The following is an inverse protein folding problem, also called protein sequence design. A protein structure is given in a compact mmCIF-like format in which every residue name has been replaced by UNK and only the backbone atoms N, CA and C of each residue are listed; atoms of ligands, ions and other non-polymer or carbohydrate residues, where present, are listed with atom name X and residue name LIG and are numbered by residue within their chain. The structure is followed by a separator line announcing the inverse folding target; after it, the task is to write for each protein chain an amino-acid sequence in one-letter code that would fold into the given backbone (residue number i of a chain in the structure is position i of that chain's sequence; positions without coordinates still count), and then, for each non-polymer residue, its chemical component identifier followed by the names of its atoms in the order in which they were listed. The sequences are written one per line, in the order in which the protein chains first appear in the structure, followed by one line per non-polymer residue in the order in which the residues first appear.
data_IF_953103233236
#
_entry.id   IF_953103233236
#
_cell.length_a   1.000
_cell.length_b   1.000
_cell.length_c   1.000
_cell.angle_alpha   90.00
_cell.angle_beta   90.00
_cell.angle_gamma   90.00
#
_symmetry.space_group_name_H-M   'P 1'
#
loop_
_entity.id
_entity.type
_entity.pdbx_description
1 polymer ?
#
# COMPACT_ATOMS: atom_id res chain seq x y z
N UNK A 1 -29.58 -8.59 -9.72
CA UNK A 1 -27.68 -8.25 -9.60
C UNK A 1 -26.95 -9.24 -10.61
N UNK A 2 -26.59 -8.60 -11.43
CA UNK A 2 -26.51 -8.15 -13.11
C UNK A 2 -25.23 -9.20 -13.40
N UNK A 3 -24.92 -9.54 -14.53
CA UNK A 3 -23.86 -10.28 -15.38
C UNK A 3 -23.05 -9.52 -15.57
N UNK A 4 -23.39 -8.10 -15.20
CA UNK A 4 -22.00 -7.25 -15.88
C UNK A 4 -21.52 -7.16 -14.51
N UNK A 5 -21.87 -7.65 -13.55
CA UNK A 5 -20.86 -7.15 -12.15
C UNK A 5 -20.06 -8.06 -11.94
N UNK A 6 -20.53 -9.35 -12.58
CA UNK A 6 -19.68 -10.47 -12.58
C UNK A 6 -18.14 -10.61 -13.58
N UNK A 7 -18.50 -9.23 -15.11
CA UNK A 7 -17.59 -8.98 -15.78
C UNK A 7 -16.45 -7.94 -15.25
N UNK A 8 -17.10 -7.35 -15.07
CA UNK A 8 -16.19 -6.08 -14.14
C UNK A 8 -15.82 -6.64 -12.34
N UNK A 9 -15.95 -7.34 -12.22
CA UNK A 9 -15.23 -8.00 -11.33
C UNK A 9 -13.79 -8.97 -11.92
N UNK A 10 -14.53 -9.99 -13.01
CA UNK A 10 -12.94 -10.29 -13.35
C UNK A 10 -11.70 -9.46 -14.45
N UNK A 11 -12.55 -8.06 -14.78
CA UNK A 11 -11.60 -6.97 -15.01
C UNK A 11 -10.78 -6.35 -13.94
N UNK A 12 -11.18 -6.32 -12.85
CA UNK A 12 -10.48 -5.68 -11.66
C UNK A 12 -9.68 -6.67 -11.26
N UNK A 13 -10.07 -8.15 -11.21
CA UNK A 13 -9.41 -9.16 -10.64
C UNK A 13 -8.02 -9.17 -11.49
N UNK A 14 -8.05 -9.36 -12.93
CA UNK A 14 -7.38 -8.78 -14.03
C UNK A 14 -6.29 -7.86 -13.81
N UNK A 15 -6.73 -7.08 -13.94
CA UNK A 15 -6.08 -5.79 -13.46
C UNK A 15 -5.02 -5.43 -12.08
N UNK A 16 -5.61 -5.59 -11.42
CA UNK A 16 -4.69 -6.06 -9.72
C UNK A 16 -3.85 -6.93 -10.10
N UNK A 17 -3.77 -8.42 -10.68
CA UNK A 17 -2.48 -8.85 -11.08
C UNK A 17 -2.00 -8.44 -11.79
N UNK A 18 -2.15 -7.47 -12.77
CA UNK A 18 -0.99 -6.54 -13.50
C UNK A 18 0.00 -5.66 -13.31
N UNK A 19 -0.93 -5.22 -11.76
CA UNK A 19 -0.50 -3.88 -10.95
C UNK A 19 0.74 -4.27 -9.65
N UNK A 20 0.36 -5.50 -9.64
CA UNK A 20 0.98 -6.20 -8.21
C UNK A 20 2.50 -6.73 -8.79
N UNK A 21 2.46 -7.39 -10.25
CA UNK A 21 3.29 -7.44 -10.98
C UNK A 21 4.99 -7.00 -10.75
N UNK A 22 5.65 -7.78 -9.97
CA UNK A 22 6.97 -6.75 -10.02
C UNK A 22 7.47 -7.21 -11.43
N UNK A 23 8.34 -5.98 -11.24
CA UNK A 23 8.95 -5.23 -12.18
C UNK A 23 9.93 -6.38 -12.84
N UNK A 24 10.43 -7.01 -13.74
CA UNK A 24 11.93 -7.76 -14.17
C UNK A 24 13.11 -6.71 -13.99
N UNK A 25 13.31 -5.67 -13.70
CA UNK A 25 14.33 -4.79 -13.65
C UNK A 25 14.96 -4.03 -12.35
N UNK A 26 14.10 -4.14 -11.50
CA UNK A 26 14.62 -3.33 -9.94
C UNK A 26 14.89 -4.64 -8.57
N UNK A 27 16.32 -4.90 -8.70
CA UNK A 27 16.56 -5.90 -7.38
C UNK A 27 17.26 -4.49 -6.59
N UNK A 28 16.92 -4.24 -5.19
CA UNK A 28 16.96 -3.37 -4.16
C UNK A 28 18.46 -4.36 -3.71
N UNK A 29 19.37 -2.71 -3.91
CA UNK A 29 20.88 -3.68 -3.61
C UNK A 29 21.61 -3.41 -2.99
N UNK A 30 20.50 -3.00 -1.28
CA UNK A 30 21.28 -3.31 -0.50
C UNK A 30 20.38 -3.76 1.02
N UNK A 31 21.23 -5.12 1.49
CA UNK A 31 20.73 -5.73 2.09
C UNK A 31 20.18 -4.69 3.59
N UNK A 32 18.72 -4.76 3.98
CA UNK A 32 18.50 -3.81 5.19
C UNK A 32 19.06 -5.00 6.27
N UNK A 33 19.21 -4.27 6.71
CA UNK A 33 19.98 -5.57 8.23
C UNK A 33 18.63 -5.53 9.37
N UNK A 34 17.31 -6.35 8.98
CA UNK A 34 16.24 -6.89 9.44
C UNK A 34 15.88 -6.87 11.00
N UNK A 35 17.29 -7.53 11.62
CA UNK A 35 17.79 -7.78 12.75
C UNK A 35 17.49 -6.00 13.35
N UNK A 36 18.33 -5.19 12.76
CA UNK A 36 18.21 -3.44 13.61
C UNK A 36 17.19 -3.17 13.32
N UNK A 37 16.42 -3.36 11.98
CA UNK A 37 15.09 -2.85 11.92
C UNK A 37 14.55 -2.70 12.87
N UNK A 38 13.73 -4.63 13.01
CA UNK A 38 13.09 -4.84 14.24
C UNK A 38 13.27 -4.02 15.45
N UNK A 39 13.81 -3.95 15.88
CA UNK A 39 15.00 -3.43 17.13
C UNK A 39 14.89 -1.86 17.57
N UNK A 40 14.64 -1.57 16.15
CA UNK A 40 14.92 0.19 16.02
C UNK A 40 13.57 0.62 15.99
N UNK A 41 12.34 -0.18 15.62
CA UNK A 41 11.05 0.42 15.36
C UNK A 41 10.14 0.61 16.51
N UNK A 42 9.51 1.53 17.09
CA UNK A 42 8.15 1.81 17.82
C UNK A 42 7.00 1.66 17.27
N UNK A 43 6.42 1.47 18.41
CA UNK A 43 4.50 1.30 17.90
C UNK A 43 4.44 2.82 17.63
N UNK A 44 3.80 2.81 16.55
CA UNK A 44 3.58 4.02 15.65
C UNK A 44 4.34 4.54 14.23
N UNK A 45 5.24 4.06 14.39
CA UNK A 45 6.40 4.39 13.65
C UNK A 45 5.85 3.92 12.09
N UNK A 46 6.07 4.44 10.90
CA UNK A 46 5.74 4.80 9.37
C UNK A 46 7.36 3.99 8.98
N UNK A 47 7.08 2.58 8.70
CA UNK A 47 8.13 1.63 7.73
C UNK A 47 7.72 2.21 6.43
N UNK A 48 8.56 3.17 5.66
CA UNK A 48 8.36 3.63 3.95
C UNK A 48 9.51 2.94 3.55
N UNK A 49 9.07 2.22 2.22
CA UNK A 49 9.44 0.79 1.70
C UNK A 49 9.74 1.16 0.21
N UNK A 50 10.58 1.40 -0.54
CA UNK A 50 10.78 1.44 -1.44
C UNK A 50 10.31 0.17 -2.52
N UNK A 51 9.68 -0.16 -2.93
CA UNK A 51 8.58 -1.28 -3.82
C UNK A 51 9.33 -1.19 -4.81
N UNK A 52 9.30 -2.53 -5.86
CA UNK A 52 9.31 -3.02 -7.32
C UNK A 52 8.08 -2.81 -7.94
N UNK A 53 6.88 -3.30 -7.27
CA UNK A 53 5.99 -3.68 -8.39
C UNK A 53 5.43 -2.41 -9.68
N UNK A 54 4.67 -2.88 -10.32
CA UNK A 54 4.54 -1.89 -11.51
C UNK A 54 3.93 -0.35 -10.94
N UNK A 55 3.47 -0.55 -9.82
CA UNK A 55 2.52 0.72 -9.48
C UNK A 55 3.54 1.71 -8.81
N UNK A 56 4.27 1.00 -8.07
CA UNK A 56 5.79 1.46 -7.49
C UNK A 56 6.11 2.45 -8.29
N UNK A 57 6.48 2.07 -9.79
CA UNK A 57 7.19 3.02 -10.83
C UNK A 57 6.51 3.96 -11.13
N UNK A 58 4.93 3.80 -11.09
CA UNK A 58 4.52 5.27 -11.26
C UNK A 58 4.15 5.97 -10.40
N UNK A 59 4.06 5.30 -8.68
CA UNK A 59 4.31 6.44 -7.70
C UNK A 59 5.34 7.05 -7.80
N UNK A 60 6.20 6.44 -7.83
CA UNK A 60 7.38 7.00 -7.67
C UNK A 60 7.95 8.06 -8.75
N UNK A 61 7.18 8.15 -9.94
CA UNK A 61 7.53 8.86 -10.86
C UNK A 61 6.49 10.27 -10.98
N UNK A 62 5.50 9.76 -10.27
CA UNK A 62 4.30 11.05 -9.50
C UNK A 62 4.45 11.95 -8.72
N UNK A 63 5.32 11.03 -7.56
CA UNK A 63 5.29 11.77 -6.31
C UNK A 63 6.66 12.27 -6.57
N UNK A 64 7.79 12.61 -7.23
CA UNK A 64 9.11 12.41 -7.43
C UNK A 64 9.85 11.95 -5.97
N UNK A 65 9.28 10.78 -5.42
CA UNK A 65 9.52 10.28 -4.47
C UNK A 65 10.28 8.69 -4.74
N UNK A 66 11.40 8.75 -4.20
CA UNK A 66 11.33 6.70 -4.21
C UNK A 66 11.13 6.05 -3.51
N UNK A 67 10.45 6.41 -2.19
CA UNK A 67 9.21 5.89 -1.33
C UNK A 67 7.91 5.59 -2.34
N UNK A 68 7.46 4.37 -2.41
CA UNK A 68 6.21 4.05 -3.41
C UNK A 68 5.20 3.37 -2.43
N UNK A 69 5.44 2.70 -1.45
CA UNK A 69 4.53 2.44 -0.28
C UNK A 69 4.72 2.35 0.96
N UNK A 70 4.28 2.39 2.31
CA UNK A 70 4.44 2.34 3.00
C UNK A 70 3.54 1.57 4.41
N UNK A 71 3.80 1.29 5.19
CA UNK A 71 3.57 0.28 6.16
C UNK A 71 3.32 0.60 7.67
N UNK A 72 2.06 1.03 8.42
CA UNK A 72 2.18 1.34 9.87
C UNK A 72 3.00 0.09 10.97
N UNK A 73 3.55 0.47 12.30
CA UNK A 73 4.61 -0.46 12.79
C UNK A 73 3.48 -0.41 13.63
N UNK A 74 2.48 -1.42 14.33
CA UNK A 74 1.82 -1.80 15.41
C UNK A 74 2.75 -2.29 17.10
N UNK A 75 3.97 -2.68 16.36
CA UNK A 75 4.46 -3.89 17.41
C UNK A 75 3.64 -4.99 17.50
N UNK A 76 4.11 -5.86 18.43
CA UNK A 76 3.30 -7.12 18.69
C UNK A 76 2.58 -7.39 19.36
N UNK A 77 1.27 -6.42 19.30
CA UNK A 77 -0.12 -5.97 19.95
C UNK A 77 -1.13 -7.40 19.05
N UNK A 78 -0.38 -7.85 18.07
CA UNK A 78 -1.70 -8.90 17.01
C UNK A 78 -0.96 -10.16 17.70
N UNK A 79 -0.34 -10.40 18.54
CA UNK A 79 -0.61 -11.60 18.84
C UNK A 79 -0.34 -12.88 17.61
N UNK A 80 -0.18 -12.64 16.25
CA UNK A 80 -0.80 -13.16 15.01
C UNK A 80 0.87 -13.81 14.22
N UNK A 81 0.78 -14.88 13.85
CA UNK A 81 1.77 -15.04 12.79
C UNK A 81 1.43 -14.80 11.19
N UNK A 82 2.22 -14.26 10.27
CA UNK A 82 2.23 -13.84 8.76
C UNK A 82 2.24 -15.46 8.00
N UNK A 83 1.01 -15.61 7.48
CA UNK A 83 0.77 -16.86 7.08
C UNK A 83 1.86 -17.08 6.13
N UNK A 84 1.71 -16.06 4.98
CA UNK A 84 2.74 -15.74 3.54
C UNK A 84 4.06 -15.85 3.98
N UNK A 85 4.51 -14.75 4.92
CA UNK A 85 5.96 -14.51 5.13
C UNK A 85 6.64 -14.80 6.11
N UNK A 86 5.93 -15.49 7.33
CA UNK A 86 6.23 -15.61 8.29
C UNK A 86 6.61 -14.87 9.59
N UNK A 87 7.02 -14.91 10.78
CA UNK A 87 7.05 -13.89 11.29
C UNK A 87 5.96 -13.22 12.44
N UNK A 88 5.98 -12.27 13.02
CA UNK A 88 4.93 -11.94 13.68
C UNK A 88 4.25 -10.67 13.05
N UNK A 89 3.50 -10.72 12.96
CA UNK A 89 2.45 -9.45 12.17
C UNK A 89 2.30 -8.22 13.06
N UNK A 90 3.47 -7.60 12.33
CA UNK A 90 3.83 -6.09 13.30
C UNK A 90 3.55 -5.32 12.58
N UNK A 91 3.42 -5.32 11.36
CA UNK A 91 3.06 -4.09 10.23
C UNK A 91 1.42 -4.02 9.62
N UNK A 92 0.96 -3.13 9.95
CA UNK A 92 -0.60 -2.82 9.06
C UNK A 92 -0.14 -2.09 7.88
N UNK A 93 -1.17 -2.58 6.99
CA UNK A 93 -0.92 -2.20 5.36
C UNK A 93 -1.69 -2.06 4.73
N UNK A 94 -1.82 -1.15 3.07
CA UNK A 94 -3.26 -1.19 2.31
C UNK A 94 -2.84 -2.04 1.21
N UNK A 95 -2.74 -2.89 0.83
CA UNK A 95 -2.72 -3.38 -0.72
C UNK A 95 -3.50 -3.14 -1.42
N UNK A 96 -3.55 -3.11 -2.85
CA UNK A 96 -4.37 -2.87 -4.08
C UNK A 96 -5.13 -4.67 -4.21
N UNK A 97 -5.91 -4.86 -4.17
CA UNK A 97 -6.90 -6.28 -4.44
C UNK A 97 -7.23 -7.22 -3.00
N UNK A 98 -6.28 -6.81 -2.08
CA UNK A 98 -6.39 -7.23 -0.32
C UNK A 98 -6.84 -6.56 1.08
N UNK A 99 -6.69 -5.17 0.37
CA UNK A 99 -7.34 -4.42 1.52
C UNK A 99 -6.30 -4.37 2.33
N UNK A 100 -6.80 -3.20 3.62
CA UNK A 100 -6.14 -3.14 4.65
C UNK A 100 -5.90 -4.69 5.64
N UNK A 101 -4.42 -5.03 5.70
CA UNK A 101 -3.79 -6.34 5.89
C UNK A 101 -2.78 -6.11 7.37
N UNK A 102 -2.48 -7.03 7.81
CA UNK A 102 -1.38 -6.91 8.85
C UNK A 102 -0.44 -8.21 8.01
N UNK A 103 0.60 -7.95 8.14
CA UNK A 103 1.87 -9.00 7.75
C UNK A 103 3.27 -8.24 9.15
N UNK A 104 4.27 -9.19 8.34
CA UNK A 104 5.41 -9.10 8.75
C UNK A 104 6.43 -8.24 8.67
N UNK A 105 7.29 -8.58 9.34
CA UNK A 105 8.75 -7.93 8.65
C UNK A 105 9.58 -8.18 7.93
N UNK A 106 9.58 -9.86 7.84
CA UNK A 106 10.36 -10.71 6.84
C UNK A 106 9.82 -10.34 5.32
N UNK A 107 8.61 -9.66 4.76
CA UNK A 107 8.09 -9.60 4.20
C UNK A 107 9.20 -8.49 2.61
N UNK A 108 9.48 -7.67 4.03
CA UNK A 108 10.59 -6.06 3.32
C UNK A 108 12.14 -6.52 3.45
N UNK A 109 12.29 -8.07 3.83
CA UNK A 109 13.98 -8.27 4.29
C UNK A 109 14.78 -7.78 3.10
N UNK A 110 14.67 -7.55 1.83
CA UNK A 110 15.07 -7.61 0.39
C UNK A 110 14.89 -5.87 0.32
N UNK A 111 14.57 -5.42 0.88
CA UNK A 111 13.75 -4.08 0.28
C UNK A 111 14.50 -3.03 0.94
N UNK A 112 14.52 -1.57 -0.01
CA UNK A 112 15.02 -0.52 1.10
C UNK A 112 14.13 -0.10 1.91
N UNK A 113 14.19 0.44 3.12
CA UNK A 113 12.90 1.00 4.05
C UNK A 113 13.87 2.03 4.58
N UNK A 114 12.94 3.05 5.20
CA UNK A 114 13.55 3.87 6.45
C UNK A 114 11.99 3.97 7.37
N UNK A 115 12.55 4.59 8.18
CA UNK A 115 11.64 4.71 9.90
C UNK A 115 11.28 6.29 9.53
N UNK A 116 9.83 6.33 9.81
CA UNK A 116 9.43 7.81 9.96
C UNK A 116 9.03 7.83 10.96
N UNK A 117 9.55 8.40 12.21
CA UNK A 117 8.65 8.64 13.61
C UNK A 117 8.10 10.00 13.94
N UNK A 118 6.80 9.64 14.32
CA UNK A 118 6.06 11.05 14.66
C UNK A 118 6.75 11.49 15.74
N UNK A 119 6.61 13.07 15.75
CA UNK A 119 6.71 13.21 17.05
C UNK A 119 6.04 14.54 17.80
N UNK A 120 5.74 14.51 19.36
CA UNK A 120 4.70 15.25 19.56
C UNK A 120 3.69 14.27 20.10
N UNK A 121 3.43 13.43 20.03
CA UNK A 121 2.43 12.39 20.06
C UNK A 121 2.63 12.00 22.12
N UNK A 122 1.45 12.07 22.47
CA UNK A 122 1.30 11.31 23.94
C UNK A 122 1.11 10.03 23.83
N UNK A 123 1.44 9.23 24.98
CA UNK A 123 1.19 7.58 24.84
C UNK A 123 0.14 7.00 24.65
N UNK A 124 -0.99 8.28 24.80
CA UNK A 124 -2.25 8.05 24.78
C UNK A 124 -2.69 8.09 23.52
N UNK A 125 -2.21 9.34 22.55
CA UNK A 125 -2.66 9.61 21.29
C UNK A 125 -1.92 7.96 20.36
N UNK A 126 -0.42 8.37 20.83
CA UNK A 126 0.16 6.73 19.66
C UNK A 126 -0.87 6.01 19.96
N UNK A 127 -1.14 5.25 21.31
CA UNK A 127 -2.51 3.95 21.14
C UNK A 127 -3.65 4.31 20.31
N UNK A 128 -4.52 5.89 20.03
CA UNK A 128 -5.33 6.04 19.46
C UNK A 128 -4.77 5.57 18.02
N UNK A 129 -3.84 6.16 17.43
CA UNK A 129 -3.49 5.86 16.08
C UNK A 129 -3.46 4.00 16.31
N UNK A 130 -2.72 3.49 17.01
CA UNK A 130 -2.23 2.25 16.96
C UNK A 130 -4.14 1.36 17.00
N UNK A 131 -5.01 1.86 17.80
CA UNK A 131 -6.19 1.16 17.74
C UNK A 131 -7.07 1.32 16.78
N UNK A 132 -6.97 2.75 16.19
CA UNK A 132 -7.50 3.16 14.65
C UNK A 132 -6.88 2.21 14.00
N UNK A 133 -5.57 1.76 13.41
CA UNK A 133 -4.81 0.98 12.75
C UNK A 133 -5.71 -0.51 12.53
N UNK A 134 -5.42 -0.76 13.89
CA UNK A 134 -6.74 -2.37 14.32
C UNK A 134 -7.15 -2.29 13.27
N UNK A 135 -8.54 -1.62 13.62
CA UNK A 135 -9.93 -1.37 13.26
C UNK A 135 -10.14 -1.53 11.84
N UNK A 136 -9.07 -1.14 11.32
CA UNK A 136 -8.90 -1.02 9.39
C UNK A 136 -8.60 -2.35 9.46
N UNK A 137 -8.18 -3.17 9.94
CA UNK A 137 -8.04 -4.44 9.39
C UNK A 137 -9.11 -5.15 9.09
N UNK A 138 -8.90 -6.03 7.55
CA UNK A 138 -10.16 -6.54 6.79
C UNK A 138 -11.10 -5.53 5.78
N UNK A 139 -10.62 -4.46 6.24
CA UNK A 139 -10.75 -3.20 5.33
C UNK A 139 -10.79 -3.41 3.61
N UNK A 140 -11.75 -3.45 2.78
CA UNK A 140 -11.79 -3.63 1.60
C UNK A 140 -11.84 -2.77 0.57
N UNK A 141 -10.97 -2.41 -0.50
CA UNK A 141 -11.58 -1.54 -1.82
C UNK A 141 -12.50 -2.03 -2.28
N UNK A 142 -12.93 -0.83 -2.92
CA UNK A 142 -13.92 -1.35 -4.32
C UNK A 142 -13.33 -0.97 -5.31
N UNK A 143 -13.12 -1.95 -5.89
CA UNK A 143 -12.60 -2.16 -7.32
C UNK A 143 -12.70 -1.16 -8.28
N UNK A 144 -13.70 -0.07 -8.32
CA UNK A 144 -14.07 1.10 -8.99
C UNK A 144 -12.95 2.28 -8.60
N UNK A 145 -12.46 2.08 -7.70
CA UNK A 145 -11.32 3.10 -7.56
C UNK A 145 -9.56 2.72 -7.74
N UNK A 146 -9.49 1.27 -7.90
CA UNK A 146 -8.42 0.38 -8.93
C UNK A 146 -8.29 1.30 -10.65
N UNK A 147 -9.42 0.94 -10.66
CA UNK A 147 -9.39 2.13 -11.92
C UNK A 147 -9.25 3.27 -12.34
N UNK A 148 -9.95 3.85 -11.40
CA UNK A 148 -8.95 5.08 -11.43
C UNK A 148 -8.06 5.39 -11.24
N UNK A 149 -7.14 4.68 -9.89
CA UNK A 149 -5.47 4.72 -9.72
C UNK A 149 -4.96 4.67 -11.13
N UNK A 150 -5.62 3.14 -11.97
CA UNK A 150 -4.43 3.09 -13.19
C UNK A 150 -4.18 3.68 -14.28
N UNK A 151 -5.76 4.59 -14.24
CA UNK A 151 -6.24 5.71 -15.22
C UNK A 151 -4.67 6.86 -14.98
N UNK A 152 -4.20 6.73 -13.46
CA UNK A 152 -3.54 8.01 -13.31
C UNK A 152 -2.08 7.00 -13.43
N UNK A 153 -1.89 5.28 -13.17
CA UNK A 153 -0.09 5.11 -13.37
C UNK A 153 -0.05 4.61 -14.72
N UNK A 154 -1.08 4.40 -15.67
CA UNK A 154 -0.71 4.20 -17.14
C UNK A 154 -1.13 6.08 -17.77
N UNK A 155 0.22 6.24 -18.32
CA UNK A 155 0.39 7.16 -18.78
C UNK A 155 0.28 7.71 -20.21
N UNK A 156 0.57 6.39 -20.72
CA UNK A 156 -0.10 5.80 -22.50
C UNK A 156 -0.61 4.26 -22.59
N UNK A 157 -1.77 3.72 -21.55
CA UNK A 157 -2.89 3.37 -22.00
C UNK A 157 -2.93 2.45 -23.46
N UNK A 158 -2.52 1.67 -24.20
CA UNK A 158 -3.02 0.84 -25.31
C UNK A 158 -3.99 1.13 -25.61
N UNK A 159 -4.74 2.81 -26.13
CA UNK A 159 -5.97 2.92 -26.26
C UNK A 159 -5.67 4.02 -27.15
N UNK A 160 -6.41 3.97 -28.68
CA UNK A 160 -6.17 5.81 -29.34
C UNK A 160 -6.35 6.81 -28.75
N UNK A 161 -5.02 8.06 -29.17
CA UNK A 161 -4.87 9.18 -28.41
C UNK A 161 -6.37 9.97 -28.40
N UNK A 162 -7.56 10.09 -29.72
CA UNK A 162 -8.50 10.19 -29.41
C UNK A 162 -9.46 9.89 -28.47
N UNK A 163 -9.47 8.88 -27.70
CA UNK A 163 -9.50 7.73 -26.42
C UNK A 163 -9.55 9.09 -25.30
N UNK A 164 -8.12 9.41 -25.13
CA UNK A 164 -7.06 9.63 -23.98
C UNK A 164 -7.85 10.65 -23.14
N UNK A 165 -8.27 11.39 -23.90
CA UNK A 165 -8.95 12.91 -23.57
C UNK A 165 -10.75 12.85 -22.89
N UNK A 166 -11.29 11.58 -23.33
CA UNK A 166 -12.61 11.40 -22.45
C UNK A 166 -12.19 10.08 -20.98
N UNK A 167 -10.84 9.36 -21.37
CA UNK A 167 -10.92 8.69 -20.36
C UNK A 167 -10.59 9.45 -18.74
N UNK A 168 -9.85 10.68 -19.05
CA UNK A 168 -9.52 11.26 -17.98
C UNK A 168 -10.26 12.44 -17.28
N UNK A 169 -11.38 12.54 -18.48
CA UNK A 169 -12.68 13.29 -17.76
C UNK A 169 -14.01 12.13 -17.12
N UNK A 170 -13.63 11.05 -17.18
CA UNK A 170 -14.02 9.77 -16.17
C UNK A 170 -13.20 9.45 -14.92
N UNK A 171 -13.74 9.77 -14.35
CA UNK A 171 -13.14 9.83 -12.56
C UNK A 171 -13.75 10.44 -11.47
N UNK A 172 -14.22 9.58 -10.38
CA UNK A 172 -15.07 9.88 -9.09
C UNK A 172 -14.02 10.70 -8.61
N UNK A 173 -13.17 11.84 -8.45
CA UNK A 173 -12.70 12.46 -8.04
C UNK A 173 -12.39 11.69 -6.46
N UNK A 174 -12.01 10.72 -5.94
CA UNK A 174 -11.41 10.58 -5.01
C UNK A 174 -10.90 8.91 -5.26
N UNK A 175 -9.32 9.06 -6.27
CA UNK A 175 -8.84 7.94 -6.28
C UNK A 175 -7.85 8.05 -4.93
N UNK A 176 -7.44 8.99 -3.69
CA UNK A 176 -6.65 9.06 -2.95
C UNK A 176 -7.27 8.12 -1.16
N UNK A 177 -8.28 7.62 -1.47
CA UNK A 177 -8.93 6.28 -0.25
C UNK A 177 -8.32 5.20 -0.45
N UNK A 178 -7.55 5.18 -1.90
CA UNK A 178 -7.28 3.45 -1.74
C UNK A 178 -5.34 3.05 -1.59
N UNK A 179 -5.38 3.86 -1.14
CA UNK A 179 -3.54 3.89 -0.83
C UNK A 179 -3.46 4.36 0.17
N UNK A 180 -2.02 3.33 0.36
CA UNK A 180 -1.44 3.02 2.21
C UNK A 180 -1.46 4.52 2.70
N UNK A 181 -0.66 5.25 2.19
CA UNK A 181 -0.51 6.79 2.49
C UNK A 181 -1.79 7.97 3.37
N UNK A 182 -2.99 7.30 2.36
CA UNK A 182 -4.21 7.88 2.61
C UNK A 182 -4.96 7.36 4.32
N UNK A 183 -4.58 6.30 4.44
CA UNK A 183 -4.97 5.58 5.93
C UNK A 183 -4.37 6.03 6.77
N UNK A 184 -3.11 5.57 7.10
CA UNK A 184 -2.10 6.30 7.54
C UNK A 184 -2.44 7.94 7.70
N UNK A 185 -3.19 8.81 7.14
CA UNK A 185 -2.97 10.00 7.18
C UNK A 185 -3.94 9.92 7.91
N UNK A 186 -5.14 9.50 7.38
CA UNK A 186 -6.70 9.51 9.02
C UNK A 186 -6.39 8.94 10.20
N UNK A 187 -5.41 7.82 10.13
CA UNK A 187 -4.80 7.69 11.78
C UNK A 187 -4.11 8.62 12.64
N UNK A 188 -4.04 9.96 12.02
CA UNK A 188 -3.16 10.82 12.69
C UNK A 188 -4.17 12.11 12.43
N UNK A 189 -5.33 12.22 11.91
CA UNK A 189 -6.05 13.23 12.17
C UNK A 189 -7.59 13.48 13.15
#
# INVERSE_FOLDING_TARGET
MGIFDRGLDKIGRFLTRVLVKESSGYQPYTPSDPETLSRTLEPGDILLVEGNQFVSASIKYLTQSTWSHAAFYVGDVLGATDPKHGGPCVLIEVNLGEGCVATSLDRYKSYNTRICRPVGLTKEDRQQVVDFMISKIGLKYDTRNIFDLLRYFFPTPPVPVRWRRRMIAFGSGEPTKAICSSLIAQAFQ
#
